data_IF_176726806406
#
_entry.id   IF_176726806406
#
_cell.length_a   1.000
_cell.length_b   1.000
_cell.length_c   1.000
_cell.angle_alpha   90.00
_cell.angle_beta   90.00
_cell.angle_gamma   90.00
#
_symmetry.space_group_name_H-M   'P 1'
#
loop_
_entity.id
_entity.type
_entity.pdbx_description
1 polymer ?
#
# COMPACT_ATOMS: atom_id res chain seq x y z
N UNK A 1 26.09 50.52 -14.63
CA UNK A 1 24.07 49.64 -14.51
C UNK A 1 24.85 48.16 -14.41
N UNK A 2 25.30 47.38 -13.32
CA UNK A 2 25.73 46.17 -13.46
C UNK A 2 24.59 45.11 -13.25
N UNK A 3 24.10 44.49 -13.59
CA UNK A 3 22.70 43.65 -13.81
C UNK A 3 23.70 42.32 -13.06
N UNK A 4 23.23 42.07 -11.63
CA UNK A 4 23.85 40.85 -11.27
C UNK A 4 22.59 39.96 -11.08
N UNK A 5 22.77 38.48 -12.20
CA UNK A 5 21.64 37.75 -12.22
C UNK A 5 22.36 36.87 -10.89
N UNK A 6 21.11 36.85 -10.31
CA UNK A 6 21.36 36.05 -8.88
C UNK A 6 20.75 34.86 -9.16
N UNK A 7 21.75 33.39 -9.43
CA UNK A 7 21.75 32.16 -9.71
C UNK A 7 20.79 31.44 -8.74
N UNK A 8 19.43 30.93 -9.43
CA UNK A 8 18.63 29.98 -8.86
C UNK A 8 18.99 28.93 -8.48
N UNK A 9 19.66 28.62 -7.29
CA UNK A 9 20.02 27.21 -7.00
C UNK A 9 18.59 26.89 -6.85
N UNK A 10 18.40 25.35 -8.37
CA UNK A 10 17.43 24.84 -7.74
C UNK A 10 17.89 23.31 -6.84
N UNK A 11 17.35 23.29 -5.72
CA UNK A 11 17.05 22.06 -4.60
C UNK A 11 16.56 21.37 -4.55
N UNK A 12 16.76 20.96 -5.61
CA UNK A 12 16.52 19.63 -6.44
C UNK A 12 16.48 18.65 -5.51
N UNK A 13 15.57 18.34 -4.28
CA UNK A 13 15.34 16.83 -3.43
C UNK A 13 15.59 16.35 -4.42
N UNK A 14 16.39 15.41 -4.46
CA UNK A 14 16.94 14.21 -5.09
C UNK A 14 15.96 13.14 -4.49
N UNK A 15 14.81 12.43 -4.73
CA UNK A 15 14.25 11.60 -4.90
C UNK A 15 15.19 10.82 -5.05
N UNK A 16 15.84 10.01 -4.01
CA UNK A 16 17.14 8.97 -3.72
C UNK A 16 16.24 7.76 -3.80
N UNK A 17 15.57 7.07 -4.45
CA UNK A 17 15.00 6.06 -5.09
C UNK A 17 15.64 5.26 -4.20
N UNK A 18 15.16 4.25 -3.20
CA UNK A 18 16.43 3.41 -2.15
C UNK A 18 16.54 2.20 -3.13
N UNK A 19 17.57 1.67 -3.30
CA UNK A 19 18.20 0.39 -3.60
C UNK A 19 17.30 -0.30 -3.40
N UNK A 20 16.92 -1.42 -4.42
CA UNK A 20 15.88 -2.47 -4.36
C UNK A 20 14.72 -2.08 -4.43
N UNK A 21 13.65 -2.99 -4.04
CA UNK A 21 12.13 -2.88 -4.04
C UNK A 21 11.70 -2.31 -2.50
N UNK A 22 10.68 -1.39 -2.99
CA UNK A 22 10.12 -0.51 -1.90
C UNK A 22 8.83 -0.30 -1.21
N UNK A 23 8.33 -0.94 -0.70
CA UNK A 23 7.08 -1.32 -0.35
C UNK A 23 5.91 0.00 0.58
N UNK A 24 5.31 1.05 -0.19
CA UNK A 24 4.64 1.91 0.75
C UNK A 24 3.02 1.35 0.53
N UNK A 25 2.25 1.59 1.46
CA UNK A 25 0.86 1.52 1.77
C UNK A 25 0.08 3.31 1.58
N UNK A 26 -0.75 3.09 0.96
CA UNK A 26 -1.55 4.81 1.32
C UNK A 26 -2.37 5.17 2.71
N UNK A 27 -2.87 3.82 3.68
CA UNK A 27 -3.31 3.85 5.48
C UNK A 27 -2.77 2.39 5.74
N UNK A 28 -2.24 2.47 6.79
CA UNK A 28 -1.87 1.07 7.70
C UNK A 28 -3.04 0.87 8.23
N UNK A 29 -4.59 1.36 8.79
CA UNK A 29 -5.58 1.00 9.09
C UNK A 29 -6.55 1.97 8.55
N UNK A 30 -8.00 0.72 8.16
CA UNK A 30 -8.85 0.68 8.10
C UNK A 30 -10.02 0.80 8.70
N UNK A 31 -10.57 1.79 9.30
CA UNK A 31 -12.01 1.41 10.15
C UNK A 31 -13.31 1.49 9.67
N UNK A 32 -13.99 0.74 10.34
CA UNK A 32 -15.16 0.12 9.14
C UNK A 32 -16.30 0.67 9.88
N UNK A 33 -16.08 1.21 11.12
CA UNK A 33 -17.22 1.69 11.94
C UNK A 33 -18.18 0.15 12.27
N UNK A 34 -19.34 0.76 11.68
CA UNK A 34 -20.87 -0.35 11.85
C UNK A 34 -21.05 -1.08 10.52
N UNK A 35 -20.71 -2.22 10.30
CA UNK A 35 -20.82 -3.16 9.52
C UNK A 35 -21.80 -3.75 9.62
N UNK A 36 -23.10 -4.06 8.48
CA UNK A 36 -23.97 -4.82 8.93
C UNK A 36 -23.43 -6.51 8.77
N UNK A 37 -24.30 -7.24 9.59
CA UNK A 37 -24.20 -8.75 9.38
C UNK A 37 -24.38 -9.30 8.09
N UNK A 38 -23.97 -10.02 7.18
CA UNK A 38 -23.80 -10.15 6.05
C UNK A 38 -23.61 -9.18 4.64
N UNK A 39 -23.12 -8.14 4.92
CA UNK A 39 -22.76 -7.21 3.91
C UNK A 39 -21.16 -7.82 3.53
N UNK A 40 -20.84 -6.83 2.37
CA UNK A 40 -19.44 -7.30 1.76
C UNK A 40 -18.65 -6.26 2.24
N UNK A 41 -17.91 -6.23 3.29
CA UNK A 41 -17.10 -4.98 3.16
C UNK A 41 -15.55 -5.01 3.09
N UNK A 42 -15.47 -4.90 1.21
CA UNK A 42 -14.01 -4.82 1.04
C UNK A 42 -13.45 -3.47 1.59
N UNK A 43 -12.19 -3.31 2.07
CA UNK A 43 -11.24 -2.47 1.80
C UNK A 43 -9.89 -2.42 0.67
N UNK A 44 -9.75 -1.40 0.68
CA UNK A 44 -8.55 -1.52 -0.75
C UNK A 44 -7.58 -0.41 0.46
N UNK A 45 -6.07 -1.05 -0.30
CA UNK A 45 -5.19 -0.35 0.16
C UNK A 45 -4.06 -0.25 -1.41
N UNK A 46 -3.67 0.93 -1.20
CA UNK A 46 -3.19 1.34 -2.64
C UNK A 46 -1.19 1.18 -2.24
N UNK A 47 -1.06 0.37 -3.01
CA UNK A 47 0.49 -0.65 -2.85
C UNK A 47 1.76 -0.02 -3.90
N UNK A 48 2.06 0.84 -3.37
CA UNK A 48 2.63 1.77 -4.57
C UNK A 48 4.57 1.01 -4.14
N UNK A 49 4.86 0.85 -5.36
CA UNK A 49 6.74 1.10 -5.21
C UNK A 49 7.28 1.74 -5.11
N UNK A 50 8.06 2.79 -4.55
CA UNK A 50 8.92 4.05 -4.00
C UNK A 50 10.33 3.59 -4.19
N UNK A 51 10.66 2.45 -4.22
CA UNK A 51 11.92 1.87 -4.88
C UNK A 51 12.25 1.99 -6.37
N UNK A 52 13.69 1.44 -6.60
CA UNK A 52 14.33 1.00 -7.74
C UNK A 52 14.20 0.08 -8.87
N UNK A 53 14.19 -0.99 -8.10
CA UNK A 53 13.87 -2.45 -8.46
C UNK A 53 12.17 -2.64 -8.53
N UNK A 54 11.79 -3.88 -9.71
CA UNK A 54 10.20 -4.19 -9.25
C UNK A 54 9.74 -4.93 -8.03
N UNK A 55 8.71 -4.73 -7.56
CA UNK A 55 8.05 -4.75 -5.88
C UNK A 55 7.64 -6.22 -6.35
N UNK A 56 8.00 -7.57 -6.28
CA UNK A 56 6.89 -8.65 -5.99
C UNK A 56 6.39 -8.97 -4.58
N UNK A 57 4.68 -8.77 -4.94
CA UNK A 57 3.83 -9.07 -3.47
C UNK A 57 4.37 -11.00 -3.41
N UNK A 58 5.11 -11.60 -3.14
CA UNK A 58 5.33 -13.07 -2.84
C UNK A 58 4.22 -13.88 -2.08
N UNK A 59 3.50 -13.34 -1.27
CA UNK A 59 2.26 -13.99 -0.23
C UNK A 59 1.65 -12.54 0.37
N UNK A 60 0.53 -12.61 0.74
CA UNK A 60 -0.52 -11.85 1.58
C UNK A 60 -1.33 -12.84 2.35
N UNK A 61 -1.34 -12.94 3.63
CA UNK A 61 -2.47 -13.65 4.55
C UNK A 61 -3.11 -12.88 5.45
N UNK A 62 -3.90 -13.07 5.96
CA UNK A 62 -4.71 -12.06 6.82
C UNK A 62 -4.45 -12.74 8.34
N UNK A 63 -4.66 -12.30 9.23
CA UNK A 63 -4.22 -13.06 10.91
C UNK A 63 -5.51 -13.62 10.86
N UNK A 64 -6.30 -14.03 10.47
CA UNK A 64 -7.72 -15.52 10.44
C UNK A 64 -8.05 -15.59 9.01
N UNK A 65 -8.33 -16.58 8.93
CA UNK A 65 -9.20 -17.12 7.62
C UNK A 65 -10.63 -16.48 7.26
N UNK A 66 -10.99 -15.57 8.00
CA UNK A 66 -12.07 -14.18 7.96
C UNK A 66 -11.84 -13.29 7.08
N UNK A 67 -9.94 -12.69 7.20
CA UNK A 67 -10.18 -12.11 6.67
C UNK A 67 -8.91 -12.21 4.78
N UNK A 68 -9.85 -11.85 3.99
CA UNK A 68 -9.02 -12.93 2.87
C UNK A 68 -8.84 -11.52 1.97
N UNK A 69 -7.17 -10.94 1.55
CA UNK A 69 -6.67 -10.16 0.78
C UNK A 69 -6.67 -10.88 -1.29
N UNK A 70 -7.02 -10.10 -1.71
CA UNK A 70 -6.74 -10.54 -3.23
C UNK A 70 -5.42 -8.89 -3.18
N UNK A 71 -4.93 -9.41 -4.46
CA UNK A 71 -3.74 -8.94 -4.91
C UNK A 71 -3.66 -9.49 -6.44
N UNK A 72 -3.05 -8.25 -7.61
CA UNK A 72 -2.39 -8.91 -8.66
C UNK A 72 -1.02 -9.21 -8.50
N UNK A 73 -0.81 -10.50 -9.02
CA UNK A 73 0.57 -11.19 -8.76
C UNK A 73 1.72 -10.49 -9.84
N UNK A 74 1.71 -9.49 -10.46
CA UNK A 74 2.29 -9.07 -11.40
C UNK A 74 3.20 -8.17 -10.77
N UNK A 75 4.32 -8.08 -11.13
CA UNK A 75 5.65 -7.17 -10.65
C UNK A 75 5.09 -5.75 -10.67
N UNK A 76 5.38 -5.00 -9.31
CA UNK A 76 4.58 -3.40 -9.43
C UNK A 76 6.05 -2.76 -9.79
N UNK A 77 5.98 -2.15 -11.03
CA UNK A 77 7.79 -1.18 -11.10
C UNK A 77 7.28 0.04 -10.25
N UNK A 78 8.74 0.44 -10.74
CA UNK A 78 9.76 1.75 -9.62
C UNK A 78 8.26 2.65 -10.22
N UNK A 79 7.92 3.13 -9.12
CA UNK A 79 6.86 4.19 -9.12
C UNK A 79 5.04 3.87 -9.33
N UNK A 80 5.22 2.86 -9.86
CA UNK A 80 3.74 2.18 -9.80
C UNK A 80 3.20 1.65 -8.54
N UNK A 81 1.57 2.12 -8.59
CA UNK A 81 0.51 1.38 -7.80
C UNK A 81 -0.36 0.23 -8.01
N UNK A 82 0.05 -1.13 -7.32
CA UNK A 82 -1.26 -1.94 -6.96
C UNK A 82 -2.30 -1.88 -6.50
N UNK A 83 -3.33 -2.65 -6.44
CA UNK A 83 -4.54 -2.13 -5.16
C UNK A 83 -5.19 -3.68 -4.95
N UNK A 84 -4.56 -3.27 -3.33
CA UNK A 84 -4.92 -5.20 -3.26
C UNK A 84 -6.10 -4.59 -1.87
N UNK A 85 -7.29 -5.44 -2.05
CA UNK A 85 -8.62 -5.57 -1.68
C UNK A 85 -8.41 -6.52 -0.72
N UNK A 86 -9.14 -5.92 0.24
CA UNK A 86 -9.01 -7.24 1.82
C UNK A 86 -10.77 -7.09 1.99
N UNK A 87 -10.87 -8.23 2.13
CA UNK A 87 -12.10 -8.72 2.01
C UNK A 87 -12.40 -9.44 3.77
N UNK A 88 -13.71 -8.67 4.63
CA UNK A 88 -14.10 -9.00 5.88
C UNK A 88 -15.00 -9.90 5.69
N UNK A 89 -15.40 -11.30 6.40
CA UNK A 89 -16.53 -12.28 6.74
C UNK A 89 -17.39 -12.16 8.18
N UNK A 90 -18.01 -10.61 7.70
CA UNK A 90 -19.31 -10.35 8.51
C UNK A 90 -20.30 -11.61 8.56
N UNK A 91 -20.12 -12.81 8.58
CA UNK A 91 -20.94 -13.44 9.41
C UNK A 91 -20.15 -13.73 11.19
N UNK A 92 -19.07 -12.66 11.30
CA UNK A 92 -18.54 -13.28 12.39
C UNK A 92 -18.74 -11.72 12.73
N UNK A 93 -20.29 -11.79 14.18
CA UNK A 93 -20.16 -10.52 14.59
C UNK A 93 -19.36 -10.45 15.95
N UNK A 94 -18.74 -9.00 16.27
CA UNK A 94 -17.83 -8.62 17.83
C UNK A 94 -16.96 -7.78 17.15
N UNK A 95 -16.40 -7.17 18.20
CA UNK A 95 -15.07 -6.36 17.86
C UNK A 95 -14.22 -7.08 16.48
N UNK A 96 -13.89 -5.90 16.05
CA UNK A 96 -12.70 -6.46 14.65
C UNK A 96 -11.18 -5.77 15.07
N UNK A 97 -10.52 -6.78 15.55
CA UNK A 97 -9.29 -6.04 14.75
C UNK A 97 -8.35 -7.32 14.58
N UNK A 98 -8.20 -7.03 13.24
CA UNK A 98 -7.35 -8.10 12.50
C UNK A 98 -6.29 -7.17 11.98
N UNK A 99 -5.15 -7.68 11.41
CA UNK A 99 -4.41 -7.85 10.44
C UNK A 99 -3.79 -8.53 9.20
N UNK A 100 -3.47 -8.03 8.25
CA UNK A 100 -2.77 -8.80 6.75
C UNK A 100 -1.69 -8.02 7.12
N UNK A 101 -0.97 -9.45 6.89
CA UNK A 101 0.41 -9.21 6.68
C UNK A 101 1.25 -9.64 5.22
N UNK A 102 1.53 -8.81 4.63
CA UNK A 102 2.47 -8.91 3.14
C UNK A 102 3.59 -8.58 3.28
N UNK A 103 4.42 -10.01 2.26
CA UNK A 103 5.43 -10.63 1.80
C UNK A 103 5.73 -10.35 0.91
N UNK A 104 7.01 -9.32 0.71
CA UNK A 104 7.48 -9.40 -0.67
C UNK A 104 9.34 -9.56 -0.66
N UNK A 105 9.81 -9.25 -1.91
CA UNK A 105 11.23 -9.59 -2.06
C UNK A 105 12.04 -8.01 -1.24
#
# INVERSE_FOLDING_TARGET
MIFSVAGVQLNAQQLQLQDGAVMTVDKDVHDYGEIDKGSDPFCEFLITNTGNEPLIISNAKGSCGCTVPTWEKEPIMPGESSVMKVKYDTKRVGPINKSVTITSN
#
